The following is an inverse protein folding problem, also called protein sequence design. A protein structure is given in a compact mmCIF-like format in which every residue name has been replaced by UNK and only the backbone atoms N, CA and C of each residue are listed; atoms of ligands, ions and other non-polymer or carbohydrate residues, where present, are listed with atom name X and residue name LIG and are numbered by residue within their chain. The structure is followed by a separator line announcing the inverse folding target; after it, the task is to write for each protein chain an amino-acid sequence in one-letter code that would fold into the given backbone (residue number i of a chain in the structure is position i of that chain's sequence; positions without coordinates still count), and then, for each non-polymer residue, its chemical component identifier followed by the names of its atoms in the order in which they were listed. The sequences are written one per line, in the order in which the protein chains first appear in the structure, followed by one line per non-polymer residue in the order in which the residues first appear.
data_IF_938775301175
#
_entry.id   IF_938775301175
#
_cell.length_a   1.000
_cell.length_b   1.000
_cell.length_c   1.000
_cell.angle_alpha   90.00
_cell.angle_beta   90.00
_cell.angle_gamma   90.00
#
_symmetry.space_group_name_H-M   'P 1'
#
loop_
_entity.id
_entity.type
_entity.pdbx_description
1 polymer ?
#
# COMPACT_ATOMS: atom_id res chain seq x y z
N UNK A 1 10.47 -26.24 0.94
CA UNK A 1 11.02 -24.68 0.73
C UNK A 1 9.67 -24.42 0.37
N UNK A 2 8.87 -23.61 1.57
CA UNK A 2 7.05 -22.76 1.19
C UNK A 2 7.43 -22.01 0.51
N UNK A 3 6.82 -22.05 -0.91
CA UNK A 3 6.81 -20.22 -1.22
C UNK A 3 6.04 -19.19 -0.28
N UNK A 4 6.67 -18.18 0.42
CA UNK A 4 5.48 -17.59 1.35
C UNK A 4 4.18 -16.90 0.36
N UNK A 5 3.36 -16.88 0.59
CA UNK A 5 2.17 -16.68 -0.15
C UNK A 5 2.36 -15.33 -0.74
N UNK A 6 1.80 -15.36 -1.87
CA UNK A 6 2.51 -14.19 -2.71
C UNK A 6 0.58 -13.27 -2.87
N UNK A 7 0.07 -12.85 -2.22
CA UNK A 7 -0.98 -12.16 -2.26
C UNK A 7 -0.87 -10.81 -1.26
N UNK A 8 -2.21 -9.84 -1.38
CA UNK A 8 -2.60 -8.65 -0.34
C UNK A 8 -3.26 -9.69 1.03
N UNK A 9 -2.33 -9.89 1.70
CA UNK A 9 -2.59 -11.34 2.90
C UNK A 9 -3.02 -9.91 4.28
N UNK A 10 -2.55 -8.81 3.96
CA UNK A 10 -2.54 -7.69 5.18
C UNK A 10 -3.97 -7.18 4.99
N UNK A 11 -4.95 -7.50 5.87
CA UNK A 11 -5.72 -5.78 6.11
C UNK A 11 -5.13 -4.57 6.64
N UNK A 12 -5.80 -3.33 6.66
CA UNK A 12 -5.37 -2.22 6.74
C UNK A 12 -4.91 -2.64 8.84
N UNK A 13 -5.61 -3.21 9.39
CA UNK A 13 -5.46 -2.95 10.85
C UNK A 13 -3.84 -3.77 11.08
N UNK A 14 -4.10 -5.30 10.10
CA UNK A 14 -2.81 -5.83 10.09
C UNK A 14 -1.70 -5.16 9.87
N UNK A 15 -2.02 -4.50 8.76
CA UNK A 15 -0.56 -3.47 8.03
C UNK A 15 -0.47 -2.01 8.86
N UNK A 16 -1.40 -1.81 10.16
CA UNK A 16 -0.86 -0.73 10.49
C UNK A 16 -0.24 -1.13 12.31
N UNK A 17 -0.52 -2.48 12.74
CA UNK A 17 0.02 -3.21 13.67
C UNK A 17 1.58 -3.37 13.49
N UNK A 18 1.62 -3.97 11.91
CA UNK A 18 2.62 -4.02 11.60
C UNK A 18 3.77 -3.08 11.38
N UNK A 19 3.33 -1.98 10.33
CA UNK A 19 4.14 -0.67 10.59
C UNK A 19 4.33 0.15 11.83
N UNK A 20 3.67 -0.04 12.45
CA UNK A 20 3.26 0.80 14.14
C UNK A 20 2.80 2.01 14.13
N UNK A 21 2.43 2.43 12.78
CA UNK A 21 1.27 3.86 12.75
C UNK A 21 -0.40 3.47 12.85
N UNK A 22 -0.84 4.55 13.07
CA UNK A 22 -2.54 5.06 13.30
C UNK A 22 -2.94 4.72 11.61
N UNK A 23 -4.28 4.74 11.41
CA UNK A 23 -5.55 4.34 10.53
C UNK A 23 -5.60 5.11 9.60
N UNK A 24 -5.47 6.58 10.20
CA UNK A 24 -5.28 7.69 9.25
C UNK A 24 -3.91 7.93 8.66
N UNK A 25 -3.26 7.72 9.31
CA UNK A 25 -1.53 7.66 8.65
C UNK A 25 -1.10 6.17 7.66
N UNK A 26 -1.87 5.21 7.64
CA UNK A 26 -1.94 4.05 6.67
C UNK A 26 -2.79 4.46 5.17
N UNK A 27 -4.16 5.07 6.24
CA UNK A 27 -4.67 5.44 4.17
C UNK A 27 -3.82 6.35 3.63
N UNK A 28 -3.29 7.84 4.48
CA UNK A 28 -2.55 9.00 3.25
C UNK A 28 -1.41 8.08 3.23
N UNK A 29 -0.95 6.95 4.08
CA UNK A 29 0.05 6.28 3.16
C UNK A 29 -0.25 5.55 1.69
N UNK A 30 -0.88 5.25 2.06
CA UNK A 30 -1.53 4.47 0.66
C UNK A 30 -2.03 5.14 -0.33
N UNK A 31 -2.61 6.25 -0.08
CA UNK A 31 -3.29 7.09 -1.11
C UNK A 31 -2.28 8.15 -1.89
N UNK A 32 -1.20 7.96 -1.03
CA UNK A 32 0.51 9.05 -1.10
C UNK A 32 0.76 7.84 -2.53
N UNK A 33 0.41 6.84 -2.76
CA UNK A 33 1.30 5.40 -3.56
C UNK A 33 2.71 5.53 -2.73
N UNK A 34 2.90 5.28 -1.37
CA UNK A 34 3.99 4.79 -0.15
C UNK A 34 3.85 3.52 -0.05
N UNK A 35 2.66 3.04 0.04
CA UNK A 35 3.01 1.09 0.03
C UNK A 35 1.33 0.68 -1.25
N UNK A 36 2.18 -0.30 -2.09
CA UNK A 36 0.89 -0.77 -2.94
C UNK A 36 -0.08 -1.61 -2.15
N UNK A 37 -0.85 -1.27 -2.27
CA UNK A 37 -2.76 -1.34 -1.91
C UNK A 37 -3.47 -2.17 -2.73
N UNK A 38 -4.40 -3.43 -2.50
CA UNK A 38 -5.53 -3.36 -3.19
C UNK A 38 -6.53 -2.83 -2.63
N UNK A 39 -7.79 -2.09 -3.10
CA UNK A 39 -9.25 -1.96 -2.87
C UNK A 39 -9.73 -3.11 -2.44
N UNK A 40 -10.17 -4.11 -1.38
CA UNK A 40 -11.37 -5.31 -1.51
C UNK A 40 -12.58 -4.79 -0.91
N UNK A 41 -13.34 -4.77 -2.11
CA UNK A 41 -14.66 -4.25 -2.68
C UNK A 41 -15.04 -2.87 -1.79
N UNK A 42 -16.38 -2.38 -1.56
CA UNK A 42 -16.77 -1.57 -1.23
C UNK A 42 -16.71 -1.14 0.48
N UNK A 43 -16.54 -2.80 0.92
CA UNK A 43 -16.87 -1.97 2.73
C UNK A 43 -15.32 -2.81 3.28
N UNK A 44 -14.45 -3.91 2.66
CA UNK A 44 -13.61 -4.02 3.48
C UNK A 44 -12.10 -3.28 3.31
N UNK A 45 -12.09 -2.10 3.02
CA UNK A 45 -10.96 -1.44 3.41
C UNK A 45 -9.83 -1.61 2.21
N UNK A 46 -8.97 -1.72 2.45
CA UNK A 46 -7.50 -1.78 1.54
C UNK A 46 -6.57 -3.34 2.02
N UNK A 47 -6.35 -3.87 1.38
CA UNK A 47 -4.61 -4.97 1.45
C UNK A 47 -3.92 -4.38 0.97
N UNK A 48 -2.43 -4.90 1.58
CA UNK A 48 -1.28 -4.90 1.84
C UNK A 48 -0.56 -5.87 1.37
N UNK A 49 0.36 -6.07 0.77
CA UNK A 49 1.36 -7.13 0.45
C UNK A 49 2.40 -7.12 2.28
N UNK A 50 2.34 -8.11 2.97
CA UNK A 50 3.15 -7.86 4.08
C UNK A 50 4.93 -7.82 3.49
N UNK A 51 5.24 -8.13 2.40
CA UNK A 51 6.61 -7.91 1.84
C UNK A 51 6.52 -6.12 1.59
N UNK A 52 5.58 -5.57 0.99
CA UNK A 52 5.78 -4.16 0.67
C UNK A 52 5.79 -3.62 2.03
N UNK A 53 4.86 -3.27 3.35
CA UNK A 53 5.22 -3.14 4.68
C UNK A 53 6.14 -3.08 5.43
N UNK A 54 7.32 -4.46 5.03
CA UNK A 54 8.61 -4.65 5.40
C UNK A 54 9.55 -3.82 4.89
N UNK A 55 9.26 -3.91 3.78
CA UNK A 55 10.74 -3.19 2.37
C UNK A 55 10.14 -1.27 2.97
N UNK A 56 9.05 -0.75 3.06
CA UNK A 56 8.69 0.12 3.74
C UNK A 56 9.74 0.33 4.91
N UNK A 57 9.64 -0.22 6.00
CA UNK A 57 10.01 -0.31 7.52
C UNK A 57 11.82 -0.03 6.86
N UNK A 58 12.28 -1.08 6.12
CA UNK A 58 13.62 -1.05 5.96
C UNK A 58 14.40 -0.01 5.34
N UNK A 59 13.44 0.98 4.93
CA UNK A 59 14.14 2.33 4.48
C UNK A 59 14.19 2.26 2.78
N UNK A 60 13.44 1.27 2.21
CA UNK A 60 13.63 0.75 0.69
C UNK A 60 12.74 2.28 0.31
N UNK A 61 13.28 3.17 -0.51
CA UNK A 61 12.68 3.87 -1.35
C UNK A 61 12.64 3.83 -2.87
N UNK A 62 11.49 3.16 -3.51
CA UNK A 62 11.08 3.46 -5.19
C UNK A 62 11.18 4.59 -5.26
N UNK A 63 11.88 5.62 -5.68
CA UNK A 63 11.84 7.01 -6.33
C UNK A 63 10.71 7.09 -7.56
N UNK A 64 10.03 8.15 -7.32
CA UNK A 64 9.17 8.85 -7.75
C UNK A 64 8.45 8.65 -9.42
N UNK A 65 7.43 7.86 -9.46
CA UNK A 65 6.93 7.02 -11.08
C UNK A 65 6.66 6.21 -11.13
N UNK A 66 6.22 4.84 -10.16
CA UNK A 66 5.70 3.96 -10.85
C UNK A 66 4.17 4.28 -10.89
N UNK A 67 4.65 4.49 -12.54
CA UNK A 67 3.47 4.38 -13.71
C UNK A 67 1.94 3.66 -14.10
N UNK A 68 1.19 4.51 -14.16
CA UNK A 68 0.45 4.21 -15.09
C UNK A 68 -0.31 3.37 -14.81
N UNK A 69 -1.60 3.50 -13.86
CA UNK A 69 -2.94 3.48 -14.13
C UNK A 69 -3.86 3.79 -13.15
N UNK A 70 -3.81 5.68 -13.58
CA UNK A 70 -5.44 5.68 -13.86
C UNK A 70 -5.24 6.80 -14.39
N UNK A 71 -5.09 7.14 -15.84
CA UNK A 71 -5.27 8.80 -16.55
C UNK A 71 -6.38 9.09 -16.86
N UNK A 72 -6.29 10.78 -15.58
CA UNK A 72 -7.37 11.36 -15.04
C UNK A 72 -7.20 12.77 -15.11
N UNK A 73 -6.85 13.52 -16.18
CA UNK A 73 -6.43 15.03 -15.93
C UNK A 73 -5.83 15.42 -15.50
N UNK A 74 -4.58 16.14 -16.26
CA UNK A 74 -3.96 17.52 -15.87
C UNK A 74 -3.64 17.89 -17.49
N UNK A 75 -3.45 19.32 -17.64
CA UNK A 75 -3.81 20.28 -17.24
C UNK A 75 -5.29 21.40 -18.14
N UNK A 76 -5.71 22.16 -17.62
CA UNK A 76 -5.08 23.55 -18.25
C UNK A 76 -5.17 24.70 -17.58
N UNK A 77 -4.80 25.85 -17.97
CA UNK A 77 -4.50 27.34 -17.72
C UNK A 77 -4.61 27.84 -16.53
#
# INVERSE_FOLDING_TARGET
MEAPQEGFDLDWREACALLGCSQSHFYNLVNAGGIPAVRNGRRKGFRVRREDCLRYLTGWREPEGFGDTLSGQHPES
#
